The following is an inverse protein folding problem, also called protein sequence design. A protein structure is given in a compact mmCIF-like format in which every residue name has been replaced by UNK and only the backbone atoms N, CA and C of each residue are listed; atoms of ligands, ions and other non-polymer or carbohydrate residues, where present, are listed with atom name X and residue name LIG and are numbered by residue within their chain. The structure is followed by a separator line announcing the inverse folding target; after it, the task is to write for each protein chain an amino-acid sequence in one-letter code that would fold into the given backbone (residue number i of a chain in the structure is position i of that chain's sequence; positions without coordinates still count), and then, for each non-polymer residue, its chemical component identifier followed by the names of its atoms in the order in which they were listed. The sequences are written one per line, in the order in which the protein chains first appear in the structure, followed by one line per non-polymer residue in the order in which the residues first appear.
data_IF_491733305900
#
_entry.id   IF_491733305900
#
_cell.length_a   1.000
_cell.length_b   1.000
_cell.length_c   1.000
_cell.angle_alpha   90.00
_cell.angle_beta   90.00
_cell.angle_gamma   90.00
#
_symmetry.space_group_name_H-M   'P 1'
#
loop_
_entity.id
_entity.type
_entity.pdbx_description
1 polymer ?
#
# COMPACT_ATOMS: atom_id res chain seq x y z
N UNK A 1 3.23 16.02 -26.03
CA UNK A 1 3.33 15.42 -24.46
C UNK A 1 2.55 16.92 -23.60
N UNK A 2 0.92 16.16 -23.30
CA UNK A 2 -0.27 16.85 -22.49
C UNK A 2 0.15 16.82 -20.72
N UNK A 3 1.31 17.45 -20.42
CA UNK A 3 1.84 17.59 -18.81
C UNK A 3 0.47 16.94 -17.87
N UNK A 4 -0.86 17.58 -18.17
CA UNK A 4 -1.93 17.55 -17.16
C UNK A 4 -2.31 16.11 -17.72
N UNK A 5 -2.51 15.53 -18.46
CA UNK A 5 -2.84 14.24 -18.90
C UNK A 5 -2.06 13.14 -18.10
N UNK A 6 -0.54 13.22 -18.27
CA UNK A 6 0.54 12.71 -17.40
C UNK A 6 0.64 12.42 -15.90
N UNK A 7 0.38 13.88 -15.21
CA UNK A 7 0.03 14.19 -14.09
C UNK A 7 -1.26 13.85 -13.70
N UNK A 8 -2.68 12.93 -14.35
CA UNK A 8 -3.85 12.77 -13.65
C UNK A 8 -3.31 11.24 -13.85
N UNK A 9 -2.56 10.75 -14.84
CA UNK A 9 -2.62 9.07 -14.96
C UNK A 9 -1.18 9.08 -13.42
N UNK A 10 -0.37 9.97 -13.34
CA UNK A 10 0.50 9.58 -11.80
C UNK A 10 -0.72 9.56 -10.60
N UNK A 11 -1.86 10.39 -10.48
CA UNK A 11 -2.58 10.54 -9.78
C UNK A 11 -3.70 9.03 -9.00
N UNK A 12 -3.62 8.60 -10.28
CA UNK A 12 -4.43 7.74 -10.72
C UNK A 12 -3.79 6.32 -10.35
N UNK A 13 -2.40 6.38 -10.49
CA UNK A 13 -1.50 5.10 -10.12
C UNK A 13 -1.21 5.10 -8.67
N UNK A 14 -0.61 6.45 -7.72
CA UNK A 14 -0.81 6.55 -6.70
C UNK A 14 -2.14 6.05 -5.81
N UNK A 15 -3.35 6.43 -6.08
CA UNK A 15 -4.30 6.16 -5.41
C UNK A 15 -4.63 4.64 -5.53
N UNK A 16 -3.86 3.94 -6.13
CA UNK A 16 -4.29 2.28 -5.87
C UNK A 16 -2.99 1.63 -5.08
N UNK A 17 -1.95 2.46 -4.16
CA UNK A 17 -1.32 2.67 -3.02
C UNK A 17 -1.71 2.16 -1.87
N UNK A 18 -2.63 3.38 -1.74
CA UNK A 18 -3.21 3.29 -0.26
C UNK A 18 -4.10 1.65 0.00
N UNK A 19 -5.06 1.49 -0.86
CA UNK A 19 -5.53 0.16 -0.45
C UNK A 19 -4.57 -1.19 0.18
N UNK A 20 -3.48 -1.03 -0.97
CA UNK A 20 -2.34 -2.04 -0.46
C UNK A 20 -1.62 -2.10 0.77
N UNK A 21 -1.45 -0.84 0.98
CA UNK A 21 -0.84 -0.47 2.34
C UNK A 21 -1.82 -0.37 3.08
N UNK A 22 -2.83 0.24 3.24
CA UNK A 22 -3.98 -0.61 4.12
C UNK A 22 -4.10 -2.16 4.28
N UNK A 23 -4.04 -2.72 3.47
CA UNK A 23 -4.31 -3.89 3.46
C UNK A 23 -2.58 -4.82 4.46
N UNK A 24 -2.12 -4.30 3.86
CA UNK A 24 -0.71 -5.18 4.82
C UNK A 24 -0.20 -4.32 6.27
N UNK A 25 -1.16 -3.55 6.62
CA UNK A 25 -1.05 -2.68 8.04
C UNK A 25 -1.93 -3.80 8.45
N UNK A 26 -3.23 -4.24 7.75
CA UNK A 26 -4.62 -4.94 8.50
C UNK A 26 -3.70 -6.80 9.01
N UNK A 27 -2.79 -6.90 8.13
CA UNK A 27 -2.27 -8.28 7.97
C UNK A 27 -1.16 -8.40 9.15
N UNK A 28 -0.47 -7.13 8.83
CA UNK A 28 0.30 -6.94 10.48
C UNK A 28 -0.49 -7.13 11.32
N UNK A 29 -1.32 -6.33 11.70
CA UNK A 29 -1.94 -6.06 13.39
C UNK A 29 -2.47 -8.00 13.55
N UNK A 30 -3.26 -8.49 12.63
CA UNK A 30 -3.75 -9.90 12.31
C UNK A 30 -2.38 -10.85 12.93
N UNK A 31 -1.02 -10.69 12.56
CA UNK A 31 -0.01 -11.68 12.32
C UNK A 31 0.01 -12.06 13.96
N UNK A 32 0.50 -13.71 14.18
CA UNK A 32 0.89 -13.80 15.16
C UNK A 32 2.32 -14.36 15.37
N UNK A 33 3.14 -14.08 16.62
CA UNK A 33 4.12 -14.20 16.67
C UNK A 33 4.47 -16.03 16.25
N UNK A 34 5.10 -16.14 15.59
CA UNK A 34 5.64 -17.68 15.13
C UNK A 34 4.54 -18.41 13.62
N UNK A 35 3.62 -17.16 13.47
CA UNK A 35 3.03 -17.27 12.08
C UNK A 35 4.05 -17.81 10.80
N UNK A 36 4.15 -18.54 10.14
CA UNK A 36 4.27 -18.87 8.44
C UNK A 36 4.35 -17.18 7.42
N UNK A 37 5.78 -17.27 6.94
CA UNK A 37 5.17 -16.08 6.02
C UNK A 37 4.13 -16.28 4.83
N UNK A 38 3.47 -15.47 4.76
CA UNK A 38 2.50 -14.95 4.20
C UNK A 38 2.39 -15.10 2.71
N UNK A 39 2.06 -16.15 1.60
CA UNK A 39 2.23 -15.85 -0.05
C UNK A 39 1.50 -14.36 -0.61
N UNK A 40 1.91 -13.83 -0.98
CA UNK A 40 0.90 -12.93 -1.71
C UNK A 40 0.50 -13.29 -2.88
N UNK A 41 -0.43 -14.16 -3.57
CA UNK A 41 -0.56 -14.70 -4.67
C UNK A 41 -1.44 -14.13 -5.55
N UNK A 42 -1.69 -12.64 -5.42
CA UNK A 42 -2.54 -11.65 -6.38
C UNK A 42 -1.69 -10.73 -7.36
N UNK A 43 -1.05 -11.15 -8.45
CA UNK A 43 -0.30 -10.60 -9.27
C UNK A 43 0.08 -9.18 -9.42
N UNK A 44 -1.77 -8.33 -9.20
CA UNK A 44 -1.79 -6.89 -9.67
C UNK A 44 -1.10 -6.49 -7.94
N UNK A 45 -1.82 -7.25 -6.47
CA UNK A 45 -1.07 -6.51 -5.77
C UNK A 45 0.80 -7.10 -5.00
N UNK A 46 0.52 -8.08 -5.40
CA UNK A 46 2.58 -8.12 -5.33
C UNK A 46 3.63 -6.62 -6.24
N UNK A 47 3.15 -6.97 -7.84
CA UNK A 47 3.36 -5.35 -8.39
C UNK A 47 3.23 -4.22 -7.58
N UNK A 48 2.32 -3.84 -7.20
CA UNK A 48 2.10 -2.62 -6.09
C UNK A 48 2.99 -2.89 -5.06
N UNK A 49 3.45 -3.62 -4.41
CA UNK A 49 4.21 -4.11 -3.35
C UNK A 49 5.78 -3.76 -3.55
N UNK A 50 6.43 -4.05 -4.65
CA UNK A 50 6.99 -4.33 -5.61
C UNK A 50 7.61 -2.90 -5.67
N UNK A 51 6.82 -2.55 -6.22
CA UNK A 51 7.15 -0.50 -6.54
C UNK A 51 6.48 0.41 -5.61
N UNK A 52 6.11 -0.30 -4.55
CA UNK A 52 5.54 0.22 -2.88
C UNK A 52 7.29 0.33 -2.49
N UNK A 53 8.57 -1.39 -2.59
CA UNK A 53 9.87 -1.03 -2.48
C UNK A 53 10.52 -0.29 -2.91
N UNK A 54 10.42 0.20 -3.83
CA UNK A 54 10.77 0.43 -4.95
C UNK A 54 11.06 2.24 -4.77
N UNK A 55 10.41 2.61 -4.60
CA UNK A 55 9.73 3.72 -4.05
C UNK A 55 9.80 4.22 -2.81
N UNK A 56 10.61 3.46 -2.00
CA UNK A 56 10.83 3.31 -0.26
C UNK A 56 9.41 3.53 0.61
N UNK A 57 8.29 3.40 0.39
CA UNK A 57 7.35 3.21 0.86
C UNK A 57 7.24 2.30 1.96
N UNK A 58 7.39 0.82 1.62
CA UNK A 58 7.52 -0.61 2.14
C UNK A 58 9.13 -0.91 2.30
N UNK A 59 9.04 -1.39 3.44
CA UNK A 59 10.50 -1.91 3.81
C UNK A 59 10.59 -2.95 3.10
N UNK A 60 11.61 -3.07 2.29
CA UNK A 60 11.84 -4.40 1.55
C UNK A 60 12.98 -5.66 2.63
N UNK A 61 13.12 -5.31 3.66
CA UNK A 61 13.30 -6.87 4.51
C UNK A 61 12.28 -7.29 5.51
N UNK A 62 11.03 -6.21 4.97
CA UNK A 62 9.70 -7.02 5.54
C UNK A 62 9.37 -7.60 4.56
N UNK A 63 9.92 -8.46 3.39
CA UNK A 63 9.08 -9.13 2.68
C UNK A 63 10.32 -10.52 1.67
N UNK A 64 10.34 -11.62 1.13
CA UNK A 64 10.82 -12.59 0.31
C UNK A 64 10.44 -12.62 -0.71
N UNK A 65 11.48 -11.90 -1.58
CA UNK A 65 10.96 -11.66 -2.88
C UNK A 65 11.62 -13.06 -4.04
N UNK A 66 10.51 -13.98 -4.67
CA UNK A 66 11.66 -15.15 -5.21
C UNK A 66 11.29 -14.94 -6.91
N UNK A 67 12.44 -14.70 -7.48
CA UNK A 67 12.52 -14.76 -8.60
C UNK A 67 13.13 -16.04 -9.59
N UNK A 68 12.61 -16.20 -10.55
CA UNK A 68 12.87 -17.33 -11.37
C UNK A 68 13.24 -16.88 -13.11
N UNK A 69 14.54 -16.83 -13.65
CA UNK A 69 14.62 -16.58 -15.13
C UNK A 69 14.35 -14.71 -15.16
N UNK A 70 14.78 -13.89 -14.18
CA UNK A 70 14.42 -13.06 -14.31
C UNK A 70 13.30 -12.37 -13.81
N UNK A 71 12.00 -13.16 -14.11
CA UNK A 71 10.93 -13.29 -13.50
C UNK A 71 10.37 -13.12 -12.09
N UNK A 72 9.47 -12.19 -11.68
CA UNK A 72 9.27 -12.36 -9.86
C UNK A 72 8.12 -13.24 -10.29
N UNK A 73 8.47 -14.91 -9.47
CA UNK A 73 7.72 -15.70 -9.11
C UNK A 73 6.44 -15.86 -8.16
N UNK A 74 7.15 -15.25 -7.33
CA UNK A 74 6.27 -14.77 -6.32
C UNK A 74 6.79 -13.58 -4.72
N UNK A 75 6.21 -13.35 -3.83
CA UNK A 75 6.05 -12.47 -3.08
C UNK A 75 5.69 -12.91 -1.50
N UNK A 76 6.02 -13.07 -0.92
CA UNK A 76 5.75 -13.42 0.82
C UNK A 76 6.41 -12.94 1.66
N UNK A 77 5.21 -12.04 2.54
CA UNK A 77 5.29 -10.95 3.38
C UNK A 77 5.65 -11.77 5.25
N UNK A 78 6.52 -11.80 5.79
CA UNK A 78 7.35 -12.16 6.97
C UNK A 78 6.32 -12.06 8.28
N UNK A 79 5.80 -10.67 8.64
CA UNK A 79 5.57 -10.22 9.07
C UNK A 79 5.82 -9.15 10.27
N UNK A 80 7.35 -9.10 9.69
CA UNK A 80 7.57 -7.62 10.34
C UNK A 80 6.81 -6.52 9.89
N UNK A 81 7.10 -5.21 10.34
CA UNK A 81 6.18 -3.86 10.07
C UNK A 81 6.82 -3.74 9.13
N UNK A 82 5.57 -3.66 7.95
CA UNK A 82 5.68 -3.26 6.59
C UNK A 82 6.37 -1.88 5.76
N UNK A 83 5.97 -1.48 6.77
CA UNK A 83 6.34 0.29 5.91
C UNK A 83 7.79 1.12 6.60
N UNK A 84 7.77 1.96 6.02
CA UNK A 84 9.51 2.46 6.36
C UNK A 84 8.48 4.21 6.61
N UNK A 85 9.39 4.91 7.44
CA UNK A 85 9.10 6.37 7.96
C UNK A 85 7.98 7.00 7.19
N UNK A 86 8.74 6.81 5.53
CA UNK A 86 7.94 7.80 4.76
C UNK A 86 6.84 7.34 4.05
N UNK A 87 6.71 6.20 4.09
CA UNK A 87 5.76 5.13 4.10
C UNK A 87 4.16 5.40 5.04
N UNK A 88 4.90 5.47 6.32
CA UNK A 88 3.70 5.80 7.12
C UNK A 88 3.42 6.92 7.50
N UNK A 89 4.44 8.30 7.00
CA UNK A 89 3.85 9.36 6.43
C UNK A 89 2.88 10.06 5.35
N UNK A 90 3.11 8.77 4.07
CA UNK A 90 1.97 8.75 3.30
C UNK A 90 0.86 8.25 3.43
N UNK A 91 0.96 7.38 4.53
CA UNK A 91 -0.13 6.18 4.73
C UNK A 91 -1.28 7.31 5.61
N UNK A 92 -0.61 8.52 7.00
CA UNK A 92 -1.01 8.89 7.81
C UNK A 92 -1.27 10.32 6.97
N UNK A 93 -1.19 10.44 5.83
CA UNK A 93 -1.75 11.83 5.10
C UNK A 93 -2.69 11.36 4.66
N UNK A 94 -2.79 10.05 4.03
CA UNK A 94 -4.96 10.02 3.61
C UNK A 94 -4.99 9.70 3.92
N UNK A 95 -4.74 9.16 5.12
CA UNK A 95 -5.94 8.78 6.11
C UNK A 95 -6.53 9.91 6.99
N UNK A 96 -5.96 11.06 6.84
CA UNK A 96 -6.46 12.44 7.70
C UNK A 96 -7.25 12.97 6.46
N UNK A 97 -6.87 13.31 5.23
CA UNK A 97 -7.60 13.42 4.07
C UNK A 97 -9.12 12.81 3.62
N UNK A 98 -9.01 11.53 3.69
CA UNK A 98 -10.33 10.91 3.97
C UNK A 98 -11.25 11.11 5.60
N UNK A 99 -10.87 11.13 6.64
CA UNK A 99 -11.49 11.76 7.70
C UNK A 99 -12.19 13.51 7.24
N UNK A 100 -11.29 14.01 7.08
CA UNK A 100 -11.87 15.42 6.79
C UNK A 100 -13.08 15.10 5.79
N UNK A 101 -13.10 14.66 4.30
CA UNK A 101 -13.66 14.26 3.50
C UNK A 101 -15.17 14.00 4.16
N UNK A 102 -15.33 12.90 4.41
CA UNK A 102 -15.85 12.30 5.32
C UNK A 102 -16.71 13.17 6.64
N UNK A 103 -16.19 14.07 7.12
CA UNK A 103 -16.65 15.12 8.32
C UNK A 103 -17.32 16.29 7.36
N UNK A 104 -17.26 16.77 6.25
CA UNK A 104 -17.20 17.45 5.31
C UNK A 104 -18.68 17.37 4.85
N UNK A 105 -18.43 15.82 4.33
CA UNK A 105 -19.93 15.45 3.96
C UNK A 105 -21.07 14.94 4.60
N UNK A 106 -20.69 14.94 5.49
CA UNK A 106 -21.75 14.48 6.95
C UNK A 106 -22.16 15.68 7.70
N UNK A 107 -21.15 16.71 7.48
CA UNK A 107 -21.87 18.20 7.91
C UNK A 107 -22.61 18.53 6.72
N UNK A 108 -22.43 18.45 5.52
CA UNK A 108 -23.32 19.28 4.29
C UNK A 108 -24.48 17.87 4.07
N UNK A 109 -24.75 16.78 4.76
CA UNK A 109 -26.03 16.04 4.37
C UNK A 109 -26.49 15.37 5.29
N UNK A 110 -27.15 16.27 6.81
CA UNK A 110 -27.33 15.98 7.55
C UNK A 110 -28.80 16.35 7.43
N UNK A 111 -30.10 15.28 7.71
CA UNK A 111 -31.16 15.92 7.19
C UNK A 111 -31.81 16.53 8.76
N UNK A 112 -32.31 17.81 8.50
CA UNK A 112 -32.93 18.20 9.36
C UNK A 112 -34.03 17.75 10.28
#
# INVERSE_FOLDING_TARGET
MNYRKELNKMREHHSRYYPVLKKLIAQHREWRNGDAPLQISETATMLIILELIDIGYADAESFIVRKRFDDVTGLWYTGRYPLTDDGVLFFRGNRLLSCALLAFFRKLFRPL
#
